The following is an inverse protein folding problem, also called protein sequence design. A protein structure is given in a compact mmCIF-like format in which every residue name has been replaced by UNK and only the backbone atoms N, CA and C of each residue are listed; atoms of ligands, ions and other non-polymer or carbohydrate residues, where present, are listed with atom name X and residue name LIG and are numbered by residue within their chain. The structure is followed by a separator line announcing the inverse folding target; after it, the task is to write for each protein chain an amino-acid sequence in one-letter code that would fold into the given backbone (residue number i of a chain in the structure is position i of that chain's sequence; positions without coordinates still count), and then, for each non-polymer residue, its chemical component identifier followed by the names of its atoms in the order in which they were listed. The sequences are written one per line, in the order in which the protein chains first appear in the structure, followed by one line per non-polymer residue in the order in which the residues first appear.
data_IF_697580454408
#
_entry.id   IF_697580454408
#
_cell.length_a   1.000
_cell.length_b   1.000
_cell.length_c   1.000
_cell.angle_alpha   90.00
_cell.angle_beta   90.00
_cell.angle_gamma   90.00
#
_symmetry.space_group_name_H-M   'P 1'
#
loop_
_entity.id
_entity.type
_entity.pdbx_description
1 polymer ?
#
# COMPACT_ATOMS: atom_id res chain seq x y z
N UNK A 1 17.35 -16.44 -4.40
CA UNK A 1 16.36 -15.52 -4.89
C UNK A 1 16.02 -14.76 -3.62
N UNK A 2 16.47 -13.99 -3.40
CA UNK A 2 16.55 -13.17 -2.22
C UNK A 2 15.57 -12.89 -1.80
N UNK A 3 14.57 -13.06 -0.83
CA UNK A 3 13.36 -12.72 -0.36
C UNK A 3 13.33 -10.87 0.13
N UNK A 4 12.47 -10.21 -0.02
CA UNK A 4 11.95 -8.88 0.76
C UNK A 4 12.07 -9.10 2.49
N UNK A 5 12.22 -9.05 3.44
CA UNK A 5 12.14 -9.19 4.73
C UNK A 5 11.46 -8.00 5.12
N UNK A 6 9.84 -7.65 5.44
CA UNK A 6 9.26 -7.02 6.75
C UNK A 6 9.82 -6.71 8.09
N UNK A 7 9.74 -5.78 8.17
CA UNK A 7 9.58 -5.19 9.93
C UNK A 7 8.40 -5.50 10.23
N UNK A 8 8.55 -5.88 11.64
CA UNK A 8 7.46 -6.69 12.51
C UNK A 8 6.09 -5.55 11.93
N UNK A 9 6.34 -4.51 11.95
CA UNK A 9 5.12 -3.25 12.05
C UNK A 9 4.38 -3.71 10.39
N UNK A 10 5.39 -3.75 9.43
CA UNK A 10 5.38 -4.14 8.30
C UNK A 10 3.92 -5.53 7.68
N UNK A 11 4.77 -6.68 8.03
CA UNK A 11 4.18 -7.57 8.10
C UNK A 11 2.91 -7.84 9.06
N UNK A 12 2.78 -7.21 10.21
CA UNK A 12 1.38 -6.59 10.77
C UNK A 12 0.52 -6.50 9.53
N UNK A 13 0.61 -5.38 8.84
CA UNK A 13 -0.51 -5.03 7.50
C UNK A 13 -0.44 -5.88 6.50
N UNK A 14 0.70 -6.74 5.98
CA UNK A 14 0.97 -7.73 5.37
C UNK A 14 -0.17 -8.93 5.57
N UNK A 15 -0.26 -9.18 6.64
CA UNK A 15 -0.69 -10.15 7.33
C UNK A 15 -2.50 -10.06 7.28
N UNK A 16 -2.87 -8.86 6.87
CA UNK A 16 -4.39 -8.15 6.74
C UNK A 16 -4.26 -7.90 5.47
N UNK A 17 -3.86 -8.26 4.73
CA UNK A 17 -4.00 -8.47 3.21
C UNK A 17 -4.63 -9.15 2.22
N UNK A 18 -5.82 -9.28 2.65
CA UNK A 18 -6.84 -10.60 1.94
C UNK A 18 -5.89 -11.28 0.19
N UNK A 19 -6.26 -12.17 -0.37
CA UNK A 19 -5.73 -12.55 -1.78
C UNK A 19 -6.61 -11.48 -2.67
N UNK A 20 -5.82 -10.43 -3.67
CA UNK A 20 -6.54 -9.65 -4.13
C UNK A 20 -5.53 -9.86 -5.76
N UNK A 21 -6.67 -9.09 -6.78
CA UNK A 21 -5.99 -8.96 -7.92
C UNK A 21 -4.88 -7.49 -7.95
N UNK A 22 -5.75 -6.47 -7.11
CA UNK A 22 -4.97 -5.57 -6.91
C UNK A 22 -4.78 -4.49 -5.81
N UNK A 23 -3.75 -4.36 -4.98
CA UNK A 23 -3.95 -3.68 -3.71
C UNK A 23 -2.68 -2.15 -3.70
N UNK A 24 -3.08 -1.67 -3.08
CA UNK A 24 -2.92 0.07 -3.28
C UNK A 24 -2.24 0.28 -1.62
N UNK A 25 -0.78 0.83 -1.84
CA UNK A 25 0.13 0.99 -0.63
C UNK A 25 0.20 2.29 -0.82
N UNK A 26 -0.41 3.44 -0.43
CA UNK A 26 -0.18 5.01 0.31
C UNK A 26 0.84 5.51 1.14
N UNK A 27 1.48 5.87 0.92
CA UNK A 27 2.79 6.71 1.72
C UNK A 27 3.48 5.53 1.51
N UNK A 28 4.07 4.76 0.33
CA UNK A 28 4.94 3.33 0.23
C UNK A 28 6.79 4.12 0.33
N UNK A 29 7.08 4.04 2.04
CA UNK A 29 8.21 4.04 2.23
C UNK A 29 9.22 3.09 1.59
N UNK A 30 10.21 2.79 0.74
CA UNK A 30 10.80 2.16 -0.45
C UNK A 30 9.81 1.12 -1.19
N UNK A 31 8.69 1.57 -1.15
CA UNK A 31 8.04 -0.08 -1.77
C UNK A 31 8.20 -1.57 -1.24
N UNK A 32 8.56 -1.49 0.15
CA UNK A 32 8.88 -3.17 0.52
C UNK A 32 7.51 -3.78 0.55
N UNK A 33 6.13 -3.39 1.44
CA UNK A 33 4.85 -3.90 1.22
C UNK A 33 4.44 -4.48 -0.65
N UNK A 34 3.93 -3.90 -1.09
CA UNK A 34 3.78 -3.68 -2.23
C UNK A 34 4.66 -5.17 -3.06
N UNK A 35 5.82 -5.35 -3.11
CA UNK A 35 7.14 -6.14 -3.53
C UNK A 35 7.09 -7.17 -2.88
N UNK A 36 6.59 -7.20 -1.37
CA UNK A 36 6.55 -8.74 -0.81
C UNK A 36 4.68 -8.94 -0.90
N UNK A 37 4.34 -8.45 -0.62
CA UNK A 37 3.14 -9.06 -1.55
C UNK A 37 2.86 -9.86 -3.01
N UNK A 38 3.32 -8.98 -3.70
CA UNK A 38 3.74 -9.69 -5.16
C UNK A 38 4.66 -11.04 -4.99
N UNK A 39 6.00 -10.77 -4.68
CA UNK A 39 6.49 -11.82 -4.12
C UNK A 39 5.93 -13.56 -4.05
N UNK A 40 4.88 -13.03 -2.49
CA UNK A 40 4.10 -14.05 -2.09
C UNK A 40 3.11 -14.58 -2.47
N UNK A 41 2.78 -13.95 -3.53
CA UNK A 41 1.19 -13.86 -4.56
C UNK A 41 0.34 -13.86 -3.62
N UNK A 42 0.48 -13.01 -2.48
CA UNK A 42 -0.50 -12.40 -2.20
C UNK A 42 -1.29 -11.72 -3.30
N UNK A 43 -1.14 -10.72 -4.41
CA UNK A 43 -1.84 -10.09 -5.33
C UNK A 43 -1.48 -9.91 -6.30
N UNK A 44 -1.95 -9.79 -7.59
CA UNK A 44 -0.96 -9.94 -8.74
C UNK A 44 -0.64 -8.66 -9.56
N UNK A 45 -1.27 -7.79 -9.20
CA UNK A 45 -0.41 -6.04 -9.45
C UNK A 45 -0.59 -5.58 -8.01
N UNK A 46 0.76 -4.24 -8.01
CA UNK A 46 0.25 -3.39 -6.54
C UNK A 46 0.29 -2.04 -7.31
N UNK A 47 -0.15 -1.04 -6.99
CA UNK A 47 -0.11 0.54 -6.78
C UNK A 47 0.63 0.79 -5.82
N UNK A 48 1.83 1.38 -6.01
CA UNK A 48 2.88 2.06 -4.94
C UNK A 48 2.59 3.89 -5.14
N UNK A 49 1.82 4.47 -4.48
CA UNK A 49 1.25 5.80 -4.02
C UNK A 49 2.13 6.58 -3.13
N UNK A 50 2.73 7.69 -3.27
CA UNK A 50 3.62 8.65 -2.68
C UNK A 50 3.36 10.01 -3.21
N UNK A 51 3.00 11.26 -2.18
CA UNK A 51 3.27 12.27 -2.51
C UNK A 51 4.51 13.08 -2.92
N UNK A 52 5.44 12.24 -2.87
CA UNK A 52 7.35 12.91 -2.74
C UNK A 52 7.54 11.74 -4.05
N UNK A 53 8.34 12.33 -4.90
CA UNK A 53 9.44 11.79 -5.54
C UNK A 53 10.31 10.45 -5.13
N UNK A 54 11.01 10.95 -4.46
CA UNK A 54 12.13 10.51 -3.12
C UNK A 54 11.69 8.96 -3.27
N UNK A 55 10.57 8.80 -2.07
CA UNK A 55 10.29 7.30 -1.90
C UNK A 55 9.64 6.51 -3.39
N UNK A 56 8.77 7.28 -4.18
CA UNK A 56 8.79 6.33 -5.54
C UNK A 56 10.16 5.93 -6.03
N UNK A 57 10.69 6.96 -6.45
CA UNK A 57 12.05 6.44 -6.79
C UNK A 57 13.15 5.25 -6.32
N UNK A 58 12.45 5.21 -4.43
CA UNK A 58 13.41 4.04 -4.17
C UNK A 58 12.13 2.49 -4.16
N UNK A 59 11.29 2.85 -4.10
CA UNK A 59 10.28 1.92 -4.46
C UNK A 59 10.36 1.13 -5.65
N UNK A 60 10.56 2.01 -6.90
CA UNK A 60 10.94 1.68 -8.33
C UNK A 60 12.02 0.44 -7.88
N UNK A 61 13.38 1.25 -7.48
CA UNK A 61 14.11 0.35 -7.33
C UNK A 61 14.54 -1.12 -6.20
N UNK A 62 13.28 -1.34 -5.39
CA UNK A 62 13.22 -2.02 -4.65
C UNK A 62 12.44 -3.12 -5.79
N UNK A 63 11.63 -2.34 -6.52
CA UNK A 63 10.54 -3.49 -7.32
C UNK A 63 11.34 -4.13 -8.62
N UNK A 64 12.22 -3.11 -8.73
CA UNK A 64 13.42 -3.63 -10.09
C UNK A 64 14.34 -4.98 -9.81
N UNK A 65 14.92 -4.57 -8.08
CA UNK A 65 15.18 -5.59 -8.02
C UNK A 65 14.99 -7.01 -7.79
N UNK A 66 14.00 -7.13 -7.58
CA UNK A 66 13.29 -8.55 -7.80
C UNK A 66 12.28 -8.89 -9.05
N UNK A 67 12.68 -8.19 -10.02
CA UNK A 67 12.28 -8.26 -11.60
C UNK A 67 10.50 -8.15 -11.15
N UNK A 68 10.02 -7.11 -10.09
CA UNK A 68 8.93 -7.31 -10.25
C UNK A 68 8.42 -5.99 -10.21
N UNK A 69 8.98 -4.64 -10.79
CA UNK A 69 9.06 -3.09 -11.72
C UNK A 69 7.50 -3.71 -12.65
N UNK A 70 7.40 -4.17 -13.44
CA UNK A 70 6.49 -4.27 -14.80
C UNK A 70 4.96 -4.82 -13.80
N UNK A 71 4.95 -4.92 -12.32
CA UNK A 71 3.68 -5.65 -11.84
C UNK A 71 2.99 -4.24 -10.87
N UNK A 72 4.07 -3.88 -10.38
CA UNK A 72 3.80 -2.41 -9.52
C UNK A 72 3.83 -1.23 -10.68
N UNK A 73 2.81 -0.66 -10.68
CA UNK A 73 2.45 0.84 -10.74
C UNK A 73 2.72 2.05 -9.51
N UNK A 74 4.22 2.64 -10.12
CA UNK A 74 3.92 3.98 -9.47
C UNK A 74 3.31 5.00 -9.54
N UNK A 75 2.80 5.85 -9.09
CA UNK A 75 1.99 6.90 -8.70
C UNK A 75 2.50 8.07 -7.80
N UNK A 76 2.41 9.37 -8.53
CA UNK A 76 3.19 10.55 -7.24
C UNK A 76 1.77 10.84 -6.93
N UNK A 77 0.79 11.17 -5.88
CA UNK A 77 0.01 11.52 -5.65
C UNK A 77 -0.86 12.12 -4.13
N UNK A 78 -1.39 12.44 -3.77
CA UNK A 78 -1.05 13.33 -2.92
C UNK A 78 -2.81 11.89 -2.10
N UNK A 79 -2.49 11.15 -1.26
CA UNK A 79 -3.52 10.18 -0.46
C UNK A 79 -3.64 8.75 -1.94
N UNK A 80 -5.58 9.25 -1.59
CA UNK A 80 -6.15 8.45 -2.85
C UNK A 80 -6.62 9.34 -4.04
N UNK A 81 -5.97 10.64 -4.28
CA UNK A 81 -6.33 11.24 -5.66
C UNK A 81 -6.04 10.97 -6.84
N UNK A 82 -6.12 10.00 -7.16
CA UNK A 82 -5.67 9.10 -8.36
C UNK A 82 -6.46 8.70 -9.47
N UNK A 83 -6.43 8.46 -10.80
CA UNK A 83 -8.13 7.88 -11.68
C UNK A 83 -8.11 6.42 -10.87
N UNK A 84 -7.51 5.71 -10.89
CA UNK A 84 -7.41 4.25 -10.51
C UNK A 84 -7.46 3.83 -9.08
N UNK A 85 -7.78 4.97 -8.13
CA UNK A 85 -7.52 4.90 -6.94
C UNK A 85 -8.65 3.76 -6.41
N UNK A 86 -9.39 3.91 -6.89
CA UNK A 86 -11.14 3.18 -6.72
C UNK A 86 -11.27 1.89 -7.25
N UNK A 87 -10.29 1.52 -7.91
CA UNK A 87 -10.05 -0.01 -8.76
C UNK A 87 -9.08 -1.11 -8.05
N UNK A 88 -7.99 -0.63 -6.91
CA UNK A 88 -7.59 -1.24 -5.84
C UNK A 88 -8.78 -2.30 -4.91
N UNK A 89 -8.45 -3.47 -5.15
CA UNK A 89 -9.13 -4.50 -4.36
C UNK A 89 -9.21 -4.04 -2.82
N UNK A 90 -7.90 -4.00 -2.08
CA UNK A 90 -7.02 -3.49 -1.10
C UNK A 90 -6.22 -2.06 -0.79
N UNK A 91 -6.75 -0.94 0.55
CA UNK A 91 -5.69 -0.44 -0.10
C UNK A 91 -5.06 -0.30 1.44
N UNK A 92 -4.21 -0.01 1.97
CA UNK A 92 -3.31 -0.01 3.01
C UNK A 92 -2.53 1.36 2.78
N UNK A 93 -2.76 1.85 4.09
CA UNK A 93 -2.14 2.87 4.52
C UNK A 93 -1.52 3.02 5.75
N UNK A 94 -0.01 3.26 5.99
CA UNK A 94 0.72 2.90 7.03
C UNK A 94 1.86 3.67 6.79
N UNK A 95 2.60 4.05 8.31
CA UNK A 95 3.47 4.39 8.93
C UNK A 95 3.16 6.19 8.61
N UNK A 96 2.15 6.72 8.61
CA UNK A 96 1.76 8.00 8.63
C UNK A 96 0.98 8.26 9.78
N UNK A 97 1.07 9.38 10.44
CA UNK A 97 0.57 9.93 11.52
C UNK A 97 -1.51 9.85 11.38
N UNK A 98 -1.84 9.67 12.66
CA UNK A 98 -3.28 9.25 12.48
C UNK A 98 -3.97 10.49 12.10
N UNK A 99 -3.54 11.54 12.32
CA UNK A 99 -4.10 13.40 11.42
C UNK A 99 -3.97 13.14 9.86
N UNK A 100 -2.85 12.58 9.61
CA UNK A 100 -2.58 12.47 8.00
C UNK A 100 -3.53 11.91 7.50
N UNK A 101 -3.63 10.01 7.84
CA UNK A 101 -4.49 9.18 7.52
C UNK A 101 -6.00 9.39 7.71
N UNK A 102 -6.21 10.30 8.64
CA UNK A 102 -7.98 11.18 8.82
C UNK A 102 -8.21 11.50 7.41
N UNK A 103 -7.00 12.53 7.32
CA UNK A 103 -7.40 13.33 5.98
C UNK A 103 -7.77 12.82 4.88
N UNK A 104 -6.40 12.00 4.84
CA UNK A 104 -6.56 10.97 3.39
C UNK A 104 -8.12 10.53 3.11
N UNK A 105 -8.51 9.81 4.55
CA UNK A 105 -9.75 9.49 4.19
C UNK A 105 -11.18 10.32 4.37
N UNK A 106 -10.53 11.34 4.37
CA UNK A 106 -11.77 12.63 4.59
C UNK A 106 -11.81 13.35 3.21
N UNK A 107 -10.69 13.36 2.67
CA UNK A 107 -10.82 13.68 1.04
C UNK A 107 -10.98 12.75 0.20
N UNK A 108 -11.10 11.58 0.97
CA UNK A 108 -11.62 10.25 0.03
C UNK A 108 -12.90 9.94 -0.01
N UNK A 109 -14.30 10.39 -0.28
CA UNK A 109 -15.54 10.54 0.06
C UNK A 109 -16.21 9.12 -0.26
N UNK A 110 -15.45 8.33 -1.38
CA UNK A 110 -15.96 7.41 -2.32
C UNK A 110 -15.73 5.72 -1.24
N UNK A 111 -14.66 6.00 -0.62
CA UNK A 111 -14.95 5.17 0.75
C UNK A 111 -15.80 4.58 1.46
N UNK A 112 -16.32 5.67 1.78
CA UNK A 112 -17.88 6.07 2.84
C UNK A 112 -19.04 4.80 2.03
N UNK A 113 -19.04 4.96 0.64
CA UNK A 113 -19.99 5.14 -0.30
C UNK A 113 -20.27 3.55 -0.46
N UNK A 114 -19.45 2.46 -0.09
CA UNK A 114 -19.74 1.21 -0.12
C UNK A 114 -19.01 -0.01 -0.93
N UNK A 115 -18.70 -1.17 -0.83
CA UNK A 115 -17.87 -2.37 -1.08
C UNK A 115 -16.47 -2.88 -1.18
N UNK A 116 -15.95 -1.50 -0.68
CA UNK A 116 -14.18 -1.66 -0.46
C UNK A 116 -14.03 -2.71 0.73
N UNK A 117 -13.26 -3.85 1.21
CA UNK A 117 -12.99 -3.99 2.42
C UNK A 117 -11.77 -3.08 2.65
N UNK A 118 -11.90 -1.59 3.26
CA UNK A 118 -11.29 -1.33 4.31
C UNK A 118 -10.72 -1.71 5.77
N UNK A 119 -9.53 -2.12 5.64
CA UNK A 119 -8.63 -2.22 6.92
C UNK A 119 -8.20 -1.29 7.53
N UNK A 120 -8.93 -0.34 8.34
CA UNK A 120 -7.79 0.22 9.93
C UNK A 120 -8.52 -0.16 11.08
N UNK A 121 -8.21 -0.79 11.59
CA UNK A 121 -8.60 -0.59 12.95
C UNK A 121 -7.27 -0.63 13.79
N UNK A 122 -7.59 1.05 14.79
CA UNK A 122 -6.36 0.96 16.05
C UNK A 122 -6.04 -0.11 16.76
N UNK A 123 -4.86 -0.41 16.62
CA UNK A 123 -4.54 -1.82 17.97
C UNK A 123 -4.25 -0.89 18.84
N UNK A 124 -5.70 -1.35 19.76
CA UNK A 124 -5.29 -0.80 21.09
C UNK A 124 -4.67 -2.41 21.45
N UNK A 125 -3.44 -1.76 22.43
CA UNK A 125 -2.85 -2.72 23.24
C UNK A 125 -3.21 -2.78 24.28
N UNK A 126 -3.70 -3.98 24.26
CA UNK A 126 -4.14 -4.81 25.49
C UNK A 126 -3.13 -5.02 26.53
N UNK A 127 -2.51 -4.62 27.65
CA UNK A 127 -2.07 -4.70 28.78
C UNK A 127 -2.24 -6.01 28.87
#
# INVERSE_FOLDING_TARGET
MDSIHLSPRLQMVADFVPPCACAADIGTDHGYLPVWLLQNGVVQTAIAADIHVGPLANARKSAAAYDLEERVRFVQADGLQFPDAQAADVITIAGMGGETICAILTATPWLRQGNGSFCSRRAKCRN
#
